data_IF_470128808458
#
_entry.id   IF_470128808458
#
_cell.length_a   1.000
_cell.length_b   1.000
_cell.length_c   1.000
_cell.angle_alpha   90.00
_cell.angle_beta   90.00
_cell.angle_gamma   90.00
#
_symmetry.space_group_name_H-M   'P 1'
#
loop_
_entity.id
_entity.type
_entity.pdbx_description
1 polymer ?
#
# COMPACT_ATOMS: atom_id res chain seq x y z
N UNK A 1 -16.89 4.25 -56.16
CA UNK A 1 -15.64 3.08 -55.58
C UNK A 1 -15.13 4.37 -54.74
N UNK A 2 -14.85 5.33 -54.68
CA UNK A 2 -14.60 6.44 -53.57
C UNK A 2 -14.58 6.64 -52.20
N UNK A 3 -15.79 6.37 -51.93
CA UNK A 3 -17.18 6.20 -51.04
C UNK A 3 -17.00 5.34 -49.85
N UNK A 4 -17.44 4.20 -50.02
CA UNK A 4 -16.47 3.05 -49.25
C UNK A 4 -15.83 2.77 -48.55
N UNK A 5 -14.56 3.88 -48.97
CA UNK A 5 -12.95 3.81 -48.26
C UNK A 5 -12.61 4.46 -47.32
N UNK A 6 -13.59 5.17 -47.33
CA UNK A 6 -14.02 6.73 -46.18
C UNK A 6 -14.56 5.94 -45.02
N UNK A 7 -15.58 5.31 -45.03
CA UNK A 7 -16.60 4.75 -43.91
C UNK A 7 -15.74 3.58 -43.86
N UNK A 8 -14.86 2.73 -44.21
CA UNK A 8 -13.45 1.58 -43.30
C UNK A 8 -12.72 2.38 -42.89
N UNK A 9 -12.24 3.46 -43.19
CA UNK A 9 -11.44 4.14 -42.24
C UNK A 9 -11.87 5.03 -40.56
N UNK A 10 -13.03 5.31 -40.87
CA UNK A 10 -13.58 6.21 -39.80
C UNK A 10 -14.07 4.61 -38.69
N UNK A 11 -14.90 3.70 -39.35
CA UNK A 11 -15.19 2.37 -38.47
C UNK A 11 -14.04 1.68 -37.78
N UNK A 12 -13.05 1.84 -38.12
CA UNK A 12 -11.97 1.14 -37.81
C UNK A 12 -10.84 2.47 -35.79
N UNK A 13 -11.55 3.63 -36.45
CA UNK A 13 -11.39 4.39 -34.92
C UNK A 13 -11.98 4.17 -34.20
N UNK A 14 -13.56 3.75 -33.84
CA UNK A 14 -14.75 3.82 -33.29
C UNK A 14 -14.45 3.37 -31.62
N UNK A 15 -13.05 1.65 -31.87
CA UNK A 15 -13.28 0.92 -31.13
C UNK A 15 -11.72 1.13 -29.92
N UNK A 16 -10.72 2.20 -30.45
CA UNK A 16 -10.10 2.60 -29.26
C UNK A 16 -10.77 2.97 -27.63
N UNK A 17 -11.03 1.86 -27.55
CA UNK A 17 -11.98 2.00 -25.62
C UNK A 17 -10.03 2.65 -25.30
N UNK A 18 -9.92 3.42 -24.53
CA UNK A 18 -9.08 4.40 -23.73
C UNK A 18 -9.26 3.83 -22.39
N UNK A 19 -8.87 2.26 -22.18
CA UNK A 19 -8.65 1.47 -20.87
C UNK A 19 -7.24 2.31 -19.93
N UNK A 20 -8.14 3.03 -18.99
CA UNK A 20 -7.64 4.05 -17.83
C UNK A 20 -7.84 3.22 -16.61
N UNK A 21 -6.27 2.05 -16.47
CA UNK A 21 -6.10 1.55 -15.33
C UNK A 21 -5.66 2.47 -14.13
N UNK A 22 -6.27 2.19 -13.06
CA UNK A 22 -5.57 3.27 -11.58
C UNK A 22 -4.68 2.32 -10.97
N UNK A 23 -3.64 2.66 -10.44
CA UNK A 23 -2.83 1.84 -9.85
C UNK A 23 -3.37 2.50 -8.47
N UNK A 24 -3.52 1.47 -8.14
CA UNK A 24 -3.81 0.99 -6.34
C UNK A 24 -2.38 1.04 -5.38
N UNK A 25 -2.59 1.54 -4.85
CA UNK A 25 -1.33 1.24 -3.33
C UNK A 25 -1.51 0.51 -2.20
N UNK A 26 -0.55 -0.34 -1.68
CA UNK A 26 -0.66 -0.87 -0.74
C UNK A 26 0.27 -1.12 0.33
N UNK A 27 -0.09 -1.22 1.71
CA UNK A 27 0.99 -1.58 3.09
C UNK A 27 1.80 -2.88 3.04
N UNK A 28 2.82 -2.89 3.51
CA UNK A 28 3.66 -3.95 4.31
C UNK A 28 3.84 -3.42 5.23
N UNK A 29 3.54 -4.17 6.60
CA UNK A 29 3.89 -3.52 7.76
C UNK A 29 4.70 -4.18 8.59
N UNK A 30 5.40 -4.11 9.18
CA UNK A 30 6.71 -4.62 9.87
C UNK A 30 6.20 -6.01 10.17
N UNK A 31 4.90 -5.93 11.49
CA UNK A 31 4.30 -6.77 12.68
C UNK A 31 3.29 -7.25 11.94
N UNK A 32 2.26 -6.19 11.58
CA UNK A 32 1.64 -7.23 10.62
C UNK A 32 1.21 -7.57 9.25
N UNK A 33 2.81 -7.58 8.33
CA UNK A 33 2.43 -7.68 7.14
C UNK A 33 1.54 -6.94 6.40
N UNK A 34 1.34 -7.70 4.89
CA UNK A 34 0.34 -7.58 4.29
C UNK A 34 -1.10 -7.86 5.05
N UNK A 35 -1.93 -7.30 4.75
CA UNK A 35 -2.96 -7.91 5.31
C UNK A 35 -4.15 -8.77 3.87
N UNK A 36 -3.65 -8.17 3.01
CA UNK A 36 -4.44 -8.77 1.62
C UNK A 36 -3.22 -10.42 1.12
N UNK A 37 -2.20 -10.43 1.39
CA UNK A 37 -1.53 -11.56 1.11
C UNK A 37 -1.08 -12.66 2.07
N UNK A 38 -1.29 -11.84 3.31
CA UNK A 38 -0.60 -12.33 4.46
C UNK A 38 0.52 -12.42 4.78
N UNK A 39 1.60 -11.89 3.86
CA UNK A 39 2.72 -11.92 3.91
C UNK A 39 3.30 -11.16 5.03
N UNK A 40 4.37 -11.45 6.24
CA UNK A 40 5.08 -10.27 6.70
C UNK A 40 6.50 -10.36 6.46
N UNK A 41 6.89 -9.26 6.49
CA UNK A 41 8.37 -9.21 6.04
C UNK A 41 9.68 -10.45 6.61
N UNK A 42 10.93 -10.87 5.94
CA UNK A 42 11.20 -11.87 6.83
C UNK A 42 12.54 -11.52 7.23
N UNK A 43 13.06 -11.20 8.49
CA UNK A 43 14.33 -10.69 8.74
C UNK A 43 15.22 -11.69 9.11
N UNK A 44 16.42 -10.84 8.59
CA UNK A 44 17.54 -12.22 8.96
C UNK A 44 19.14 -11.46 9.40
N UNK A 45 19.57 -11.98 10.51
CA UNK A 45 19.21 -13.29 11.17
C UNK A 45 18.21 -12.94 11.96
N UNK A 46 17.15 -13.62 12.39
CA UNK A 46 15.53 -13.27 13.16
C UNK A 46 16.16 -12.84 14.78
N UNK A 47 16.95 -13.41 15.46
CA UNK A 47 17.59 -13.46 16.65
C UNK A 47 17.87 -12.17 16.78
N UNK A 48 18.53 -11.10 15.90
CA UNK A 48 18.92 -9.88 15.75
C UNK A 48 18.17 -8.57 15.29
N UNK A 49 16.85 -9.51 15.53
CA UNK A 49 16.01 -8.39 14.94
C UNK A 49 15.02 -8.52 15.85
N UNK A 50 14.14 -7.31 16.30
CA UNK A 50 13.14 -7.23 17.54
C UNK A 50 12.16 -6.42 17.25
N UNK A 51 10.85 -6.77 17.68
CA UNK A 51 9.88 -5.81 17.69
C UNK A 51 10.43 -4.51 18.65
N UNK A 52 10.04 -3.78 18.14
CA UNK A 52 10.96 -2.16 18.75
C UNK A 52 9.89 -1.61 19.87
N UNK A 53 8.78 -1.41 19.68
CA UNK A 53 6.92 -0.91 20.11
C UNK A 53 6.72 -1.60 21.43
N UNK A 54 7.25 -1.01 22.98
CA UNK A 54 6.74 -1.68 24.08
C UNK A 54 8.23 -2.12 24.66
N UNK A 55 9.73 -2.21 23.77
CA UNK A 55 10.63 -2.85 24.04
C UNK A 55 11.29 -2.27 25.38
N UNK A 56 11.44 -2.96 26.20
CA UNK A 56 12.36 -2.36 27.44
C UNK A 56 13.90 -2.53 27.34
N UNK A 57 14.25 -2.99 26.53
CA UNK A 57 15.96 -2.90 26.41
C UNK A 57 16.58 -2.18 25.22
N UNK A 58 15.71 -2.05 24.74
CA UNK A 58 16.19 -0.87 23.26
C UNK A 58 16.37 0.43 23.66
N UNK A 59 17.62 1.10 22.83
CA UNK A 59 17.81 2.23 23.41
C UNK A 59 17.14 3.44 22.35
N UNK A 60 16.82 2.54 21.38
CA UNK A 60 16.31 3.72 20.54
C UNK A 60 14.24 3.37 20.42
N UNK A 61 13.43 4.51 20.98
CA UNK A 61 12.53 4.45 21.32
C UNK A 61 11.60 5.68 21.02
N UNK A 62 11.41 5.23 19.11
CA UNK A 62 10.65 6.61 18.57
C UNK A 62 8.68 6.38 19.43
N UNK A 63 8.35 7.31 19.37
CA UNK A 63 7.18 7.77 19.31
C UNK A 63 6.20 6.26 18.84
N UNK A 64 5.36 4.92 18.72
CA UNK A 64 4.69 4.42 18.22
C UNK A 64 3.01 5.40 17.60
N UNK A 65 2.98 6.70 18.10
CA UNK A 65 1.92 7.44 17.17
C UNK A 65 2.50 8.22 15.85
N UNK A 66 3.44 7.86 16.17
CA UNK A 66 4.31 8.66 14.75
C UNK A 66 4.70 7.09 13.63
N UNK A 67 4.63 5.93 14.18
CA UNK A 67 4.98 4.84 13.37
C UNK A 67 3.97 3.87 12.34
N UNK A 68 4.10 3.21 11.49
CA UNK A 68 2.82 3.09 10.94
C UNK A 68 2.40 2.01 11.35
N UNK A 69 1.27 1.62 11.93
CA UNK A 69 0.08 0.71 12.87
C UNK A 69 0.74 0.41 14.39
N UNK A 70 1.22 1.82 14.57
CA UNK A 70 2.34 1.73 15.89
C UNK A 70 3.64 0.35 15.86
N UNK A 71 4.18 0.41 15.27
CA UNK A 71 5.51 -1.09 15.05
C UNK A 71 6.20 -0.30 14.91
N UNK A 72 7.55 -1.32 14.68
CA UNK A 72 8.86 -1.11 13.89
C UNK A 72 9.70 -2.16 14.40
N UNK A 73 10.26 -2.71 13.43
CA UNK A 73 11.34 -3.43 13.75
C UNK A 73 12.76 -3.25 13.90
N UNK A 74 13.35 -3.32 14.96
CA UNK A 74 14.47 -3.06 15.77
C UNK A 74 15.61 -3.81 15.68
N UNK A 75 17.01 -3.37 14.82
CA UNK A 75 18.34 -3.83 15.04
C UNK A 75 19.93 -3.46 15.89
N UNK A 76 19.46 -2.68 16.64
CA UNK A 76 20.57 -1.92 17.28
C UNK A 76 21.21 -2.26 18.85
N UNK A 77 22.29 -2.07 18.55
CA UNK A 77 22.73 -2.74 19.74
C UNK A 77 23.66 -4.48 18.99
N UNK A 78 23.70 -4.25 17.87
CA UNK A 78 24.29 -5.48 17.27
C UNK A 78 25.57 -5.39 16.03
N UNK A 79 25.88 -5.68 15.47
CA UNK A 79 27.11 -5.19 13.96
C UNK A 79 26.96 -6.74 12.92
N UNK A 80 27.25 -6.34 12.27
CA UNK A 80 27.40 -7.67 11.31
C UNK A 80 26.04 -7.36 9.80
N UNK A 81 26.12 -8.22 9.36
CA UNK A 81 24.76 -7.91 8.37
C UNK A 81 23.18 -8.38 8.38
N UNK A 82 22.46 -7.46 8.28
CA UNK A 82 21.25 -7.48 8.54
C UNK A 82 20.16 -7.75 6.93
N UNK A 83 18.90 -8.62 6.75
CA UNK A 83 18.25 -7.82 6.30
C UNK A 83 17.02 -8.09 5.55
N UNK A 84 16.11 -7.62 4.89
CA UNK A 84 14.40 -7.41 5.03
C UNK A 84 14.15 -8.40 3.80
N UNK A 85 13.55 -9.44 3.47
CA UNK A 85 13.10 -9.91 2.42
C UNK A 85 11.38 -9.18 2.47
N UNK A 86 11.19 -8.86 1.41
CA UNK A 86 9.78 -8.57 1.10
C UNK A 86 9.28 -9.45 -0.34
N UNK A 87 7.78 -9.17 -0.19
CA UNK A 87 7.22 -10.14 -1.94
C UNK A 87 6.15 -9.35 -1.94
N UNK A 88 5.95 -9.05 -3.06
CA UNK A 88 4.78 -7.81 -3.53
C UNK A 88 4.81 -8.50 -5.24
N UNK A 89 3.47 -8.00 -5.67
CA UNK A 89 2.80 -8.50 -6.79
C UNK A 89 2.28 -6.34 -7.25
N UNK A 90 3.33 -6.20 -8.16
CA UNK A 90 3.56 -4.50 -8.36
C UNK A 90 4.28 -4.23 -9.75
N UNK A 91 4.21 -2.73 -10.12
CA UNK A 91 5.73 -1.82 -10.55
C UNK A 91 6.14 -0.50 -9.65
N UNK A 92 6.02 -0.71 -8.34
CA UNK A 92 6.82 0.05 -7.85
C UNK A 92 6.47 -0.49 -5.97
N UNK A 93 7.74 -0.34 -5.65
CA UNK A 93 8.25 -0.41 -4.18
C UNK A 93 8.89 0.13 -3.70
N UNK A 94 8.40 1.38 -2.35
CA UNK A 94 8.97 2.05 -1.18
C UNK A 94 9.23 1.60 -0.31
N UNK A 95 10.33 1.51 0.47
CA UNK A 95 10.57 1.12 1.85
C UNK A 95 10.79 1.97 2.71
N UNK A 96 10.15 1.98 4.13
CA UNK A 96 10.32 3.44 5.12
C UNK A 96 10.85 2.86 6.31
N UNK A 97 11.59 4.07 7.20
CA UNK A 97 11.74 3.28 8.32
C UNK A 97 12.00 4.92 9.49
N UNK A 98 12.56 4.59 10.53
CA UNK A 98 12.88 5.52 11.18
C UNK A 98 13.82 6.13 11.11
N UNK A 99 14.34 7.01 11.32
CA UNK A 99 16.05 7.82 12.23
C UNK A 99 16.17 8.31 12.75
N UNK A 100 17.02 8.37 13.62
CA UNK A 100 17.19 9.38 15.20
C UNK A 100 18.01 10.34 14.34
N UNK A 101 17.68 11.84 14.81
CA UNK A 101 17.99 12.96 14.45
C UNK A 101 19.87 13.22 14.89
N UNK A 102 20.09 12.65 16.37
CA UNK A 102 21.21 12.27 16.76
C UNK A 102 21.21 11.21 17.74
N UNK A 103 22.77 10.20 17.20
CA UNK A 103 22.55 9.62 18.30
C UNK A 103 24.23 9.40 18.86
N UNK A 104 24.64 9.18 19.80
CA UNK A 104 26.08 9.23 20.14
C UNK A 104 26.29 7.19 19.94
N UNK A 105 25.27 6.54 19.95
CA UNK A 105 25.77 5.65 20.11
C UNK A 105 25.35 4.55 18.14
N UNK A 106 24.57 5.30 18.08
CA UNK A 106 24.19 4.52 16.83
C UNK A 106 23.96 5.40 15.11
N UNK A 107 24.65 4.67 14.24
CA UNK A 107 24.56 5.35 12.78
C UNK A 107 22.92 4.62 12.37
N UNK A 108 23.01 5.50 11.24
CA UNK A 108 22.06 4.89 10.56
C UNK A 108 22.68 5.33 8.82
N UNK A 109 23.62 6.15 8.62
CA UNK A 109 24.70 5.82 7.05
C UNK A 109 25.65 4.92 7.19
N UNK A 110 25.08 3.91 6.43
CA UNK A 110 25.67 2.47 6.26
C UNK A 110 25.40 1.95 4.85
N UNK A 111 26.13 1.54 4.52
CA UNK A 111 26.46 1.05 3.35
C UNK A 111 25.27 -0.31 2.87
N UNK A 112 24.43 -0.09 2.19
CA UNK A 112 22.96 -1.08 1.61
C UNK A 112 23.44 -1.63 0.39
N UNK A 113 22.88 -2.83 0.25
CA UNK A 113 22.74 -3.02 -0.89
C UNK A 113 21.26 -3.81 -1.34
N UNK A 114 20.26 -4.19 -2.52
CA UNK A 114 19.32 -4.61 -2.48
C UNK A 114 19.66 -5.65 -4.16
N UNK A 115 18.37 -6.57 -3.52
CA UNK A 115 18.21 -7.37 -5.27
C UNK A 115 17.45 -7.78 -5.17
N UNK A 116 16.62 -7.47 -5.98
CA UNK A 116 15.16 -7.49 -6.86
C UNK A 116 15.03 -9.14 -7.58
N UNK A 117 14.34 -10.41 -7.41
CA UNK A 117 14.12 -11.70 -8.30
C UNK A 117 15.65 -11.92 -8.91
N UNK A 118 16.32 -12.19 -7.33
CA UNK A 118 17.79 -13.09 -7.57
C UNK A 118 18.67 -11.75 -8.28
N UNK A 119 18.41 -10.73 -9.04
CA UNK A 119 19.27 -10.29 -9.46
C UNK A 119 21.03 -10.44 -9.00
N UNK A 120 21.89 -9.43 -9.49
CA UNK A 120 23.03 -9.61 -9.08
C UNK A 120 22.54 -7.81 -7.95
N UNK A 121 23.23 -8.03 -6.74
CA UNK A 121 23.22 -7.10 -5.35
C UNK A 121 23.71 -5.57 -6.38
N UNK A 122 22.57 -4.94 -5.89
CA UNK A 122 22.56 -3.30 -6.15
C UNK A 122 23.21 -2.28 -4.84
N UNK A 123 24.45 -2.23 -4.94
CA UNK A 123 24.44 -1.29 -3.79
C UNK A 123 24.12 -0.03 -3.71
N UNK A 124 23.85 0.89 -2.97
CA UNK A 124 23.71 2.40 -2.50
C UNK A 124 23.92 2.68 -0.99
N UNK A 125 23.84 3.84 -0.74
CA UNK A 125 23.84 4.75 1.00
C UNK A 125 22.34 4.91 1.10
N UNK A 126 22.31 5.17 2.63
CA UNK A 126 20.97 5.96 2.91
C UNK A 126 20.87 6.74 2.37
N UNK A 127 19.61 7.41 1.84
CA UNK A 127 19.13 8.46 1.40
C UNK A 127 19.05 9.84 2.90
N UNK A 128 19.36 10.66 2.29
CA UNK A 128 19.28 11.84 3.37
C UNK A 128 17.83 11.53 4.51
N UNK A 129 17.95 12.55 5.17
CA UNK A 129 17.01 12.63 6.18
C UNK A 129 16.20 13.81 5.41
N UNK A 130 15.26 13.79 5.28
CA UNK A 130 14.54 14.61 4.71
C UNK A 130 13.35 15.11 6.34
N UNK A 131 12.68 15.82 5.65
CA UNK A 131 11.82 16.23 6.77
C UNK A 131 12.02 17.68 8.28
N UNK A 132 10.99 17.49 9.01
CA UNK A 132 11.21 18.13 10.23
C UNK A 132 11.03 16.85 11.38
N UNK A 133 11.86 16.76 12.01
CA UNK A 133 11.99 15.42 13.00
C UNK A 133 10.68 15.96 14.04
N UNK A 134 10.01 14.71 14.06
CA UNK A 134 9.24 14.93 15.54
C UNK A 134 10.14 14.15 16.80
N UNK A 135 10.27 14.48 17.74
CA UNK A 135 10.83 15.10 18.72
C UNK A 135 12.52 14.82 18.24
N UNK A 136 12.71 13.63 18.96
CA UNK A 136 14.38 13.13 18.02
C UNK A 136 14.48 12.02 17.22
N UNK A 137 13.38 11.82 16.03
CA UNK A 137 13.31 10.97 15.32
C UNK A 137 12.63 11.78 14.00
N UNK A 138 12.93 10.73 12.66
CA UNK A 138 12.72 11.52 11.51
C UNK A 138 11.74 9.77 11.19
N UNK A 139 10.50 10.13 10.95
CA UNK A 139 9.55 8.95 10.52
C UNK A 139 9.32 9.18 8.78
N UNK A 140 8.77 8.11 8.39
CA UNK A 140 8.93 7.98 6.81
C UNK A 140 9.77 8.32 5.82
N UNK A 141 11.24 7.80 6.94
CA UNK A 141 12.65 7.95 5.81
C UNK A 141 11.97 6.68 4.33
N UNK A 142 12.31 7.16 3.22
CA UNK A 142 12.89 6.17 2.73
C UNK A 142 14.12 5.82 2.51
N UNK A 143 14.42 4.39 3.12
CA UNK A 143 15.45 3.62 2.90
C UNK A 143 16.26 3.02 1.51
N UNK A 144 14.65 3.06 0.77
CA UNK A 144 15.13 2.49 -0.94
C UNK A 144 13.41 2.83 -1.74
N UNK A 145 13.85 3.31 -2.45
CA UNK A 145 12.19 3.22 -3.73
C UNK A 145 12.92 3.13 -5.43
N UNK A 146 12.35 1.52 -5.70
CA UNK A 146 12.24 1.13 -6.83
C UNK A 146 11.01 1.30 -7.85
N UNK A 147 10.63 1.52 -8.83
CA UNK A 147 9.90 1.91 -9.80
C UNK A 147 10.11 2.01 -10.85
N UNK A 148 9.17 1.85 -12.03
CA UNK A 148 8.82 1.38 -13.29
C UNK A 148 9.24 -0.31 -12.98
N UNK A 149 9.02 -1.04 -12.69
CA UNK A 149 8.78 -2.32 -12.49
C UNK A 149 7.87 -2.87 -13.28
N UNK A 150 7.79 -3.88 -14.16
CA UNK A 150 6.68 -5.19 -14.55
C UNK A 150 5.80 -5.17 -13.31
N UNK A 151 4.34 -5.29 -14.14
CA UNK A 151 3.78 -5.61 -12.78
C UNK A 151 3.33 -7.06 -12.63
N UNK A 152 4.08 -7.60 -12.07
CA UNK A 152 4.31 -8.98 -11.95
C UNK A 152 4.78 -9.55 -10.52
N UNK A 153 4.71 -10.49 -9.81
CA UNK A 153 5.19 -10.83 -8.44
C UNK A 153 6.37 -10.85 -8.48
N UNK A 154 7.39 -10.29 -7.45
CA UNK A 154 8.55 -9.86 -7.08
C UNK A 154 8.94 -9.90 -5.76
N UNK A 155 10.71 -10.59 -5.69
CA UNK A 155 11.25 -10.74 -4.56
C UNK A 155 12.01 -9.42 -4.23
N UNK A 156 12.19 -8.56 -3.55
CA UNK A 156 13.30 -7.89 -2.88
C UNK A 156 13.45 -8.43 -1.56
N UNK A 157 15.12 -8.06 -1.91
CA UNK A 157 15.95 -8.13 -0.37
C UNK A 157 16.83 -7.21 -0.37
N UNK A 158 16.40 -6.49 0.83
CA UNK A 158 17.30 -5.58 1.34
C UNK A 158 18.34 -5.96 2.54
N UNK A 159 19.83 -5.56 2.14
CA UNK A 159 20.42 -6.11 3.36
C UNK A 159 21.42 -4.77 3.37
N UNK A 160 21.82 -4.79 4.83
CA UNK A 160 23.05 -3.54 5.23
C UNK A 160 23.95 -4.47 5.96
N UNK A 161 25.58 -3.90 6.04
CA UNK A 161 26.03 -4.26 6.76
C UNK A 161 26.37 -3.04 8.41
N UNK A 162 26.31 -2.96 9.14
CA UNK A 162 25.80 -2.84 10.30
C UNK A 162 27.69 -2.65 11.19
N UNK A 163 27.90 -1.51 11.19
CA UNK A 163 29.10 -1.31 11.63
C UNK A 163 29.74 -1.63 13.54
N UNK A 164 30.40 -2.78 13.45
CA UNK A 164 30.73 -2.88 14.63
C UNK A 164 31.08 -1.21 15.66
N UNK A 165 31.17 -1.17 16.87
CA UNK A 165 31.57 -0.27 17.39
C UNK A 165 33.54 -0.61 17.22
N UNK A 166 33.99 0.36 17.06
CA UNK A 166 35.63 0.25 17.16
C UNK A 166 36.19 1.41 18.37
N UNK A 167 37.45 1.42 18.04
CA UNK A 167 38.20 2.31 18.86
C UNK A 167 37.95 3.77 18.69
N UNK A 168 37.53 3.82 17.37
CA UNK A 168 37.38 5.33 16.21
C UNK A 168 36.45 5.60 16.05
N UNK A 169 35.19 4.43 16.47
CA UNK A 169 33.92 5.16 16.52
C UNK A 169 33.17 4.53 17.55
N UNK A 170 32.88 4.78 18.34
CA UNK A 170 32.10 4.24 19.10
C UNK A 170 30.72 3.30 18.94
N UNK A 171 30.12 3.93 17.77
CA UNK A 171 28.53 3.77 17.05
C UNK A 171 28.48 2.59 15.91
N UNK A 172 27.68 1.73 16.85
CA UNK A 172 27.01 0.56 15.50
C UNK A 172 26.28 1.16 14.58
N UNK A 173 25.41 0.30 13.98
CA UNK A 173 24.95 0.53 13.02
C UNK A 173 23.32 0.34 13.59
N UNK A 174 22.51 0.52 13.14
CA UNK A 174 20.76 0.96 13.63
C UNK A 174 19.97 0.58 12.48
N UNK A 175 18.89 -0.46 12.58
CA UNK A 175 17.94 -0.22 11.30
C UNK A 175 16.95 -0.28 12.16
N UNK A 176 15.94 0.88 11.87
CA UNK A 176 14.52 0.93 12.66
C UNK A 176 13.61 1.07 11.30
N UNK A 177 13.33 -0.07 11.07
CA UNK A 177 12.14 -0.69 10.04
C UNK A 177 10.59 -0.51 10.06
N UNK A 178 10.01 0.06 9.60
CA UNK A 178 8.59 0.58 9.77
C UNK A 178 7.40 0.21 8.98
N UNK A 179 7.51 0.20 7.60
CA UNK A 179 6.65 -0.07 6.86
C UNK A 179 7.43 -0.15 5.16
N UNK A 180 6.97 -1.07 4.32
CA UNK A 180 6.79 -0.79 2.78
C UNK A 180 5.66 -0.57 2.39
N UNK A 181 5.55 0.47 1.32
CA UNK A 181 4.65 0.79 0.40
C UNK A 181 4.74 0.15 -1.03
N UNK A 182 3.86 -0.75 -1.80
CA UNK A 182 3.88 -1.03 -3.02
C UNK A 182 2.48 -0.35 -3.80
N UNK A 183 2.91 -0.11 -5.25
CA UNK A 183 1.83 0.15 -6.25
C UNK A 183 1.37 -0.90 -6.94
N UNK A 184 0.17 -1.39 -7.57
CA UNK A 184 0.13 -2.24 -8.35
C UNK A 184 -0.69 -1.79 -9.39
N UNK A 185 -0.83 -2.42 -10.46
CA UNK A 185 -1.73 -2.19 -11.75
C UNK A 185 -2.94 -3.64 -11.13
N UNK A 186 -4.32 -2.80 -11.14
CA UNK A 186 -5.33 -4.13 -10.46
C UNK A 186 -6.00 -4.58 -11.99
N UNK A 187 -5.79 -3.81 -13.12
CA UNK A 187 -6.68 -4.41 -14.45
C UNK A 187 -8.58 -3.98 -14.24
N UNK A 188 -8.49 -2.70 -13.05
CA UNK A 188 -10.17 -2.56 -13.15
C UNK A 188 -9.52 -1.06 -14.38
N UNK A 189 -11.31 -1.02 -15.27
CA UNK A 189 -11.25 0.54 -15.02
C UNK A 189 -11.59 1.29 -14.42
N UNK A 190 -11.41 2.80 -14.32
CA UNK A 190 -11.74 3.76 -13.23
C UNK A 190 -13.03 4.36 -13.98
N UNK A 191 -14.09 4.06 -13.09
CA UNK A 191 -14.82 5.29 -13.58
C UNK A 191 -14.77 6.18 -13.59
N UNK A 192 -14.72 6.82 -14.79
CA UNK A 192 -14.75 7.97 -15.59
C UNK A 192 -15.44 9.12 -14.78
N UNK A 193 -15.42 9.96 -13.81
CA UNK A 193 -16.22 10.93 -13.30
C UNK A 193 -16.16 11.85 -14.86
N UNK A 194 -16.96 11.90 -15.31
CA UNK A 194 -18.01 12.99 -16.10
C UNK A 194 -17.91 13.19 -15.29
N UNK A 195 -17.07 14.28 -14.84
CA UNK A 195 -17.69 16.30 -14.33
C UNK A 195 -18.41 16.85 -15.24
N UNK A 196 -19.73 16.50 -15.60
CA UNK A 196 -20.70 17.36 -16.46
C UNK A 196 -20.64 18.48 -15.94
N UNK A 197 -19.84 19.68 -16.38
CA UNK A 197 -20.10 20.98 -16.00
C UNK A 197 -21.31 21.66 -15.90
N UNK A 198 -22.07 22.00 -15.13
CA UNK A 198 -23.44 22.08 -14.90
C UNK A 198 -23.75 22.79 -13.43
N UNK A 199 -24.02 23.80 -13.82
CA UNK A 199 -24.53 25.27 -13.24
C UNK A 199 -24.92 24.79 -11.96
N UNK A 200 -24.78 25.83 -11.25
CA UNK A 200 -24.89 26.46 -9.76
C UNK A 200 -26.73 26.99 -9.92
N UNK A 201 -27.08 26.58 -8.97
CA UNK A 201 -28.52 26.90 -8.97
C UNK A 201 -28.77 26.81 -7.39
N UNK A 202 -28.30 28.30 -6.73
CA UNK A 202 -29.13 27.92 -5.00
C UNK A 202 -30.31 28.15 -5.01
N UNK A 203 -30.87 27.90 -3.76
CA UNK A 203 -31.83 28.26 -2.74
C UNK A 203 -32.06 27.76 -1.70
N UNK A 204 -32.15 28.41 -0.34
CA UNK A 204 -31.45 28.39 0.88
C UNK A 204 -32.59 27.67 1.66
N UNK A 205 -31.99 27.18 2.87
CA UNK A 205 -32.56 27.63 4.42
C UNK A 205 -33.54 26.46 4.87
N UNK A 206 -32.74 25.76 6.03
CA UNK A 206 -33.24 25.82 7.05
C UNK A 206 -32.28 25.36 8.57
N UNK A 207 -31.62 26.33 9.56
CA UNK A 207 -30.94 26.46 10.54
C UNK A 207 -31.97 26.02 11.39
N UNK A 208 -32.01 24.55 12.36
CA UNK A 208 -32.37 24.84 13.83
C UNK A 208 -31.40 23.92 14.82
N UNK A 209 -30.60 24.56 15.46
CA UNK A 209 -29.51 23.74 16.35
C UNK A 209 -30.68 24.19 17.49
N UNK A 210 -30.58 23.15 18.57
CA UNK A 210 -30.97 23.03 20.12
C UNK A 210 -30.25 22.37 20.58
N UNK A 211 -29.37 22.68 21.59
CA UNK A 211 -29.50 21.92 23.03
C UNK A 211 -29.98 21.20 23.76
N UNK A 212 -29.39 20.04 24.20
CA UNK A 212 -30.26 19.31 25.07
C UNK A 212 -29.51 18.23 26.22
N UNK A 213 -27.85 18.78 26.57
CA UNK A 213 -27.11 18.14 27.92
C UNK A 213 -27.76 18.18 29.38
N UNK A 214 -28.26 16.83 29.78
CA UNK A 214 -27.78 16.64 30.81
C UNK A 214 -28.30 15.48 31.76
N UNK A 215 -27.30 14.12 31.80
CA UNK A 215 -27.25 13.33 33.05
C UNK A 215 -28.07 13.06 33.19
N UNK A 216 -28.01 11.60 33.84
CA UNK A 216 -27.92 10.59 34.98
C UNK A 216 -27.61 9.18 34.42
N UNK A 217 -26.30 8.94 35.26
CA UNK A 217 -25.63 7.54 35.40
C UNK A 217 -26.60 7.25 36.37
N UNK A 218 -26.30 5.90 37.18
CA UNK A 218 -25.64 4.58 36.75
C UNK A 218 -26.48 3.71 37.09
N UNK A 219 -26.50 2.03 36.86
CA UNK A 219 -26.41 1.02 37.32
C UNK A 219 -26.17 0.02 36.51
N UNK A 220 -25.23 -0.80 36.30
CA UNK A 220 -24.45 -2.34 36.63
C UNK A 220 -25.60 -3.18 36.90
N UNK A 221 -25.58 -4.16 36.46
CA UNK A 221 -25.29 -5.58 36.42
C UNK A 221 -25.29 -6.47 35.19
N UNK A 222 -24.09 -7.87 34.95
CA UNK A 222 -23.77 -8.97 34.48
C UNK A 222 -24.82 -9.81 35.25
N UNK A 223 -25.18 -11.02 34.92
CA UNK A 223 -24.73 -11.95 35.17
C UNK A 223 -24.24 -13.10 33.14
N UNK A 224 -23.65 -13.76 32.98
CA UNK A 224 -23.26 -14.85 31.68
C UNK A 224 -24.36 -15.92 31.68
N UNK A 225 -24.99 -16.17 30.67
CA UNK A 225 -25.11 -17.39 30.30
C UNK A 225 -24.99 -17.87 28.20
N UNK A 226 -23.76 -18.30 28.05
CA UNK A 226 -23.97 -18.91 26.80
C UNK A 226 -25.21 -19.98 26.92
N UNK A 227 -26.02 -20.32 25.81
CA UNK A 227 -25.99 -21.45 25.04
C UNK A 227 -25.98 -21.65 23.36
N UNK A 228 -25.02 -22.35 23.44
CA UNK A 228 -25.07 -23.29 22.06
C UNK A 228 -26.19 -23.60 21.42
N UNK A 229 -26.75 -23.21 20.24
CA UNK A 229 -28.14 -23.22 19.87
C UNK A 229 -28.13 -22.78 18.01
N UNK A 230 -27.77 -24.08 16.74
CA UNK A 230 -27.93 -24.47 15.78
C UNK A 230 -29.33 -23.92 15.34
N UNK A 231 -29.50 -23.04 14.34
CA UNK A 231 -30.75 -23.16 13.53
C UNK A 231 -30.83 -22.64 12.27
N UNK A 232 -30.50 -22.86 10.94
CA UNK A 232 -30.68 -22.59 9.73
C UNK A 232 -32.56 -22.04 9.46
N UNK A 233 -32.19 -20.72 9.17
CA UNK A 233 -32.98 -20.59 7.68
C UNK A 233 -32.82 -19.36 7.20
N UNK A 234 -32.01 -19.07 5.90
CA UNK A 234 -32.52 -19.02 4.31
C UNK A 234 -33.24 -17.87 3.76
N UNK A 235 -32.89 -17.01 2.75
CA UNK A 235 -33.39 -16.36 2.34
C UNK A 235 -31.91 -16.29 1.05
N UNK A 236 -32.24 -17.07 -0.21
CA UNK A 236 -32.23 -16.78 -1.11
C UNK A 236 -31.81 -15.16 -1.94
N UNK A 237 -30.96 -15.01 -2.74
CA UNK A 237 -30.66 -14.70 -4.14
C UNK A 237 -29.63 -14.80 -4.85
N UNK A 238 -30.08 -15.66 -6.14
CA UNK A 238 -28.94 -15.92 -6.88
C UNK A 238 -29.18 -14.62 -8.39
N UNK A 239 -28.09 -14.26 -8.33
CA UNK A 239 -27.73 -13.68 -9.79
C UNK A 239 -26.79 -14.18 -10.49
N UNK A 240 -27.39 -15.14 -11.14
CA UNK A 240 -26.07 -15.16 -12.39
C UNK A 240 -26.97 -14.23 -13.64
N UNK A 241 -25.84 -13.48 -13.67
CA UNK A 241 -25.76 -12.56 -14.99
C UNK A 241 -24.74 -13.09 -16.07
N UNK A 242 -25.76 -13.31 -17.32
CA UNK A 242 -25.34 -14.19 -18.63
C UNK A 242 -24.84 -12.67 -19.32
N UNK A 243 -23.59 -12.71 -19.66
CA UNK A 243 -22.88 -12.12 -20.46
C UNK A 243 -22.51 -13.36 -21.89
N UNK A 244 -23.79 -13.17 -22.85
CA UNK A 244 -23.65 -14.08 -23.94
C UNK A 244 -24.54 -12.87 -25.15
N UNK A 245 -23.83 -12.19 -25.85
CA UNK A 245 -24.64 -11.85 -26.77
C UNK A 245 -24.93 -10.29 -27.24
N UNK A 246 -23.40 -10.02 -26.95
CA UNK A 246 -23.71 -8.72 -27.73
C UNK A 246 -22.61 -7.96 -28.72
N UNK A 247 -22.51 -8.79 -29.71
CA UNK A 247 -21.18 -8.97 -31.05
C UNK A 247 -21.84 -9.55 -32.00
N UNK A 248 -23.07 -10.29 -32.10
CA UNK A 248 -23.69 -10.62 -32.82
C UNK A 248 -24.64 -9.92 -33.39
N UNK A 249 -25.50 -9.00 -32.70
CA UNK A 249 -26.71 -8.26 -33.03
C UNK A 249 -26.49 -6.52 -33.68
N UNK A 250 -24.88 -6.65 -33.32
CA UNK A 250 -24.56 -4.48 -34.01
C UNK A 250 -24.46 -5.25 -35.81
N UNK A 251 -24.02 -6.57 -36.04
CA UNK A 251 -23.51 -6.57 -37.48
C UNK A 251 -24.88 -7.06 -38.30
N UNK A 252 -26.04 -7.47 -37.81
CA UNK A 252 -27.23 -7.99 -38.62
C UNK A 252 -27.95 -6.71 -38.29
N UNK A 253 -28.52 -5.77 -37.29
CA UNK A 253 -29.04 -4.20 -37.73
C UNK A 253 -28.45 -3.92 -38.53
N UNK A 254 -26.94 -3.25 -38.71
CA UNK A 254 -26.44 -2.77 -39.91
C UNK A 254 -26.47 -3.39 -41.12
N UNK A 255 -26.47 -4.71 -41.59
CA UNK A 255 -26.69 -5.24 -42.71
C UNK A 255 -28.47 -4.97 -43.40
N UNK A 256 -29.23 -5.02 -41.94
CA UNK A 256 -30.82 -4.73 -42.38
C UNK A 256 -30.94 -3.27 -42.88
N UNK A 257 -30.30 -2.02 -42.20
CA UNK A 257 -30.03 -0.64 -43.03
C UNK A 257 -29.64 -0.59 -44.15
N UNK A 258 -28.33 -1.02 -44.60
CA UNK A 258 -28.08 -1.22 -45.41
C UNK A 258 -28.67 -1.80 -47.12
N UNK A 259 -30.00 -2.63 -46.78
CA UNK A 259 -30.10 -3.24 -48.14
C UNK A 259 -31.60 -2.30 -48.07
N UNK A 260 -31.96 -1.37 -46.68
CA UNK A 260 -33.47 -0.58 -47.29
C UNK A 260 -32.76 1.00 -47.80
N UNK A 261 -31.63 0.97 -48.03
CA UNK A 261 -31.27 2.36 -48.68
C UNK A 261 -30.46 2.58 -49.81
N UNK A 262 -30.07 1.29 -50.67
CA UNK A 262 -29.89 0.92 -52.24
C UNK A 262 -30.91 0.21 -52.77
#
# INVERSE_FOLDING_TARGET
>A
MTVYRRYLFISTLSFSHLVLSVLQDRVIDDQLGDPFSQFMPIYEPPDLWQQGNGCQNCTLRPSPLDAEQATWHDTSGSSGSRSIQFRFTGVSIAIYGIIAKQNERFTFDMNWSYTLDDSEPTSYTTPSRTGVPLDNFYYNCSLLSLSNLPNTAHTLVMEASLPAPSPESSRGGAILFDYAKYRFDDGSDSPSVLTTDGSFTTIPGSTVATSGTSQTQPATTVPSSNPSGTSQADAKKKHLAVILGLTFGGLAFLSFILTFFF
#
